data_IF_357423792762
#
_entry.id   IF_357423792762
#
_cell.length_a   1.000
_cell.length_b   1.000
_cell.length_c   1.000
_cell.angle_alpha   90.00
_cell.angle_beta   90.00
_cell.angle_gamma   90.00
#
_symmetry.space_group_name_H-M   'P 1'
#
loop_
_entity.id
_entity.type
_entity.pdbx_description
1 polymer ?
#
# COMPACT_ATOMS: atom_id res chain seq x y z
N UNK A 1 0.52 7.52 1.17
CA UNK A 1 0.93 6.72 0.22
C UNK A 1 2.38 5.50 0.51
N UNK A 2 3.35 6.01 1.57
CA UNK A 2 4.20 4.87 1.67
C UNK A 2 3.53 3.57 2.10
N UNK A 3 2.28 3.49 3.18
CA UNK A 3 1.65 2.28 3.37
C UNK A 3 0.64 1.58 2.70
N UNK A 4 0.47 1.68 1.50
CA UNK A 4 0.23 1.49 -0.11
C UNK A 4 0.84 0.94 -0.98
N UNK A 5 2.47 1.72 -0.73
CA UNK A 5 3.70 1.37 -1.70
C UNK A 5 3.74 -0.07 -0.76
N UNK A 6 3.75 -0.31 0.71
CA UNK A 6 4.45 -1.54 1.28
C UNK A 6 3.38 -2.54 1.20
N UNK A 7 2.08 -2.26 0.18
CA UNK A 7 1.21 -3.40 0.63
C UNK A 7 0.40 -3.73 1.80
N UNK A 8 0.54 -3.21 2.99
CA UNK A 8 0.60 -3.42 4.01
C UNK A 8 -0.93 -2.85 4.75
N UNK A 9 -1.57 -1.94 4.27
CA UNK A 9 -2.37 -0.81 4.57
C UNK A 9 -3.99 -1.71 3.79
N UNK A 10 -5.00 -2.61 4.83
CA UNK A 10 -6.55 -2.39 4.39
C UNK A 10 -6.95 -1.30 4.76
N UNK A 11 -7.96 -0.83 3.86
CA UNK A 11 -8.50 0.20 4.00
C UNK A 11 -8.72 0.98 4.89
N UNK A 12 -9.21 0.09 6.45
CA UNK A 12 -9.15 0.82 7.64
C UNK A 12 -8.29 1.38 8.35
N UNK A 13 -6.88 1.43 7.37
CA UNK A 13 -6.14 2.18 8.29
C UNK A 13 -5.31 3.19 7.96
N UNK A 14 -6.12 3.66 6.47
CA UNK A 14 -6.06 4.99 5.66
C UNK A 14 -7.56 5.62 6.20
N UNK A 15 -6.96 6.97 6.40
CA UNK A 15 -8.20 7.93 6.39
C UNK A 15 -8.91 7.98 5.56
N UNK A 16 -9.93 7.94 5.54
CA UNK A 16 -11.13 7.56 3.51
C UNK A 16 -10.70 9.20 3.55
N UNK A 17 -10.57 9.87 3.52
CA UNK A 17 -10.43 11.78 2.85
C UNK A 17 -8.89 11.53 1.92
N UNK A 18 -8.05 10.77 2.67
CA UNK A 18 -6.27 10.21 1.84
C UNK A 18 -6.37 9.50 1.06
N UNK A 19 -7.30 7.87 1.33
CA UNK A 19 -7.52 7.26 0.25
C UNK A 19 -8.70 7.77 -1.14
N UNK A 20 -9.82 8.73 -0.96
CA UNK A 20 -10.42 9.43 -1.73
C UNK A 20 -9.67 10.65 -2.29
N UNK A 21 -8.62 11.38 -1.66
CA UNK A 21 -7.59 12.37 -2.61
C UNK A 21 -6.82 10.95 -3.48
N UNK A 22 -6.44 10.52 -3.07
CA UNK A 22 -5.27 9.71 -3.63
C UNK A 22 -5.91 8.74 -5.09
N UNK A 23 -7.07 8.45 -4.85
CA UNK A 23 -7.44 7.81 -5.95
C UNK A 23 -8.22 9.16 -7.09
N UNK A 24 -8.25 10.12 -6.63
CA UNK A 24 -8.60 11.30 -7.46
C UNK A 24 -7.68 11.75 -8.51
N UNK A 25 -6.49 11.56 -7.87
CA UNK A 25 -5.04 11.46 -8.26
C UNK A 25 -4.51 10.63 -9.07
N UNK A 26 -5.54 9.48 -9.26
CA UNK A 26 -5.10 8.13 -10.17
C UNK A 26 -3.86 7.77 -9.85
N UNK A 27 -3.17 7.92 -8.23
CA UNK A 27 -1.92 7.46 -8.04
C UNK A 27 -2.47 6.32 -6.81
N UNK A 28 -3.69 6.02 -6.89
CA UNK A 28 -3.80 4.47 -6.16
C UNK A 28 -5.75 3.83 -6.85
N UNK A 29 -5.39 2.77 -7.04
CA UNK A 29 -6.50 1.53 -6.99
C UNK A 29 -6.69 0.66 -6.00
N UNK A 30 -8.21 0.11 -6.37
CA UNK A 30 -8.87 -0.52 -5.27
C UNK A 30 -8.90 -1.55 -6.06
N UNK A 31 -8.55 -2.94 -5.71
CA UNK A 31 -8.48 -4.00 -5.55
C UNK A 31 -8.71 -5.18 -4.93
N UNK A 32 -9.37 -5.54 -5.29
CA UNK A 32 -10.79 -6.91 -4.11
C UNK A 32 -10.43 -5.73 -2.71
N UNK A 33 -11.14 -4.66 -2.58
CA UNK A 33 -10.82 -4.27 -1.14
C UNK A 33 -9.42 -3.80 -0.69
N UNK A 34 -8.62 -3.55 -1.57
CA UNK A 34 -7.20 -3.34 -1.06
C UNK A 34 -7.14 -2.57 -1.55
N UNK A 35 -6.67 -0.87 -1.22
CA UNK A 35 -5.70 -0.22 -2.10
C UNK A 35 -4.44 -0.59 -2.39
N UNK A 36 -4.20 0.01 -4.06
CA UNK A 36 -2.73 -0.51 -4.48
C UNK A 36 -2.15 0.93 -5.15
N UNK A 37 -0.48 1.29 -5.17
CA UNK A 37 -0.97 1.74 -6.35
C UNK A 37 -0.84 1.49 -7.47
N UNK A 38 -0.93 2.71 -8.09
CA UNK A 38 -0.76 2.83 -10.08
C UNK A 38 0.46 2.87 -10.60
N UNK A 39 0.66 2.36 -11.60
CA UNK A 39 2.04 2.73 -12.61
C UNK A 39 2.46 4.03 -11.80
N UNK A 40 1.54 5.12 -12.13
CA UNK A 40 1.64 6.56 -12.03
C UNK A 40 1.91 6.91 -10.49
N UNK A 41 1.30 5.93 -9.89
CA UNK A 41 1.13 6.33 -8.45
C UNK A 41 3.01 5.81 -8.07
N UNK A 42 3.29 4.82 -8.37
CA UNK A 42 4.79 4.05 -7.79
C UNK A 42 5.96 5.01 -8.71
N UNK A 43 5.80 5.18 -9.83
CA UNK A 43 6.79 6.75 -10.09
C UNK A 43 6.68 7.86 -9.32
N UNK A 44 5.68 7.87 -9.37
CA UNK A 44 5.39 9.47 -7.98
C UNK A 44 5.79 9.22 -6.97
N UNK A 45 6.09 8.01 -6.29
CA UNK A 45 6.34 7.91 -4.80
C UNK A 45 7.53 7.80 -4.98
N UNK A 46 8.09 6.75 -6.15
CA UNK A 46 9.66 7.02 -6.13
C UNK A 46 10.26 8.16 -6.06
N UNK A 47 9.72 9.03 -6.80
CA UNK A 47 10.29 10.51 -6.97
C UNK A 47 10.28 11.48 -5.59
N UNK A 48 9.96 10.88 -4.69
CA UNK A 48 9.68 11.33 -3.23
C UNK A 48 11.24 10.84 -2.65
N UNK A 49 12.01 12.26 -1.69
CA UNK A 49 12.83 12.05 -0.87
C UNK A 49 12.80 11.01 0.28
N UNK A 50 13.05 10.19 0.76
CA UNK A 50 13.35 8.60 1.33
C UNK A 50 12.08 7.69 1.28
N UNK A 51 11.95 8.07 -0.33
CA UNK A 51 10.67 6.66 -0.54
C UNK A 51 11.38 5.18 -0.49
N UNK A 52 11.01 4.90 0.52
CA UNK A 52 11.69 3.17 0.66
C UNK A 52 11.08 2.49 -0.47
N UNK A 53 12.64 1.89 -1.06
CA UNK A 53 12.29 0.95 -2.07
C UNK A 53 11.74 0.17 -1.91
N UNK A 54 10.62 -0.60 -2.87
CA UNK A 54 9.65 -1.66 -2.81
C UNK A 54 10.55 -2.97 -3.25
N UNK A 55 11.41 -2.65 -3.78
CA UNK A 55 12.82 -4.02 -3.89
C UNK A 55 13.30 -4.42 -2.47
N UNK A 56 13.29 -3.26 -1.07
CA UNK A 56 13.59 -4.20 -0.25
C UNK A 56 12.54 -5.22 0.63
N UNK A 57 11.41 -4.93 0.52
CA UNK A 57 10.56 -5.87 0.71
C UNK A 57 10.83 -7.51 0.10
N UNK A 58 12.00 -7.68 0.64
CA UNK A 58 12.22 -9.19 0.39
C UNK A 58 11.33 -10.23 0.23
N UNK A 59 10.86 -11.36 -1.04
CA UNK A 59 9.63 -12.40 -1.05
C UNK A 59 8.74 -12.96 0.47
N UNK A 60 10.35 -12.65 1.56
CA UNK A 60 10.13 -13.14 2.71
C UNK A 60 9.25 -12.35 3.52
N UNK A 61 9.81 -11.29 3.76
CA UNK A 61 9.12 -9.75 4.37
C UNK A 61 7.66 -9.59 3.82
N UNK A 62 7.09 -9.63 2.34
CA UNK A 62 5.87 -9.65 1.72
C UNK A 62 4.96 -11.02 2.49
N UNK A 63 5.56 -11.96 2.37
CA UNK A 63 5.24 -13.66 3.12
C UNK A 63 4.34 -13.15 4.74
N UNK A 64 5.82 -12.72 5.23
CA UNK A 64 5.49 -12.47 6.34
C UNK A 64 4.42 -11.54 6.48
N UNK A 65 3.96 -10.41 6.14
CA UNK A 65 3.35 -9.11 6.34
C UNK A 65 2.20 -9.77 5.81
N UNK A 66 1.76 -10.76 4.98
CA UNK A 66 0.62 -11.32 4.38
C UNK A 66 0.32 -12.40 5.63
N UNK A 67 1.16 -13.17 6.06
CA UNK A 67 0.87 -13.96 7.29
C UNK A 67 0.36 -13.46 8.90
N UNK A 68 0.91 -12.42 9.29
CA UNK A 68 0.80 -11.54 10.33
C UNK A 68 -0.79 -10.76 10.46
N UNK A 69 -0.97 -10.63 8.88
CA UNK A 69 -2.19 -10.57 8.91
C UNK A 69 -3.34 -11.80 8.58
N UNK A 70 -3.32 -12.47 8.07
CA UNK A 70 -4.10 -13.58 8.01
C UNK A 70 -4.30 -14.01 9.62
N UNK A 71 -3.13 -13.86 10.86
CA UNK A 71 -3.17 -14.53 12.13
C UNK A 71 -4.46 -13.45 12.87
N UNK A 72 -4.35 -11.96 12.26
CA UNK A 72 -5.00 -11.00 13.28
C UNK A 72 -6.30 -11.04 12.90
N UNK A 73 -7.16 -11.74 11.42
CA UNK A 73 -8.43 -11.69 10.94
C UNK A 73 -9.05 -12.45 11.62
N UNK A 74 -8.71 -14.04 12.70
CA UNK A 74 -9.34 -15.41 13.50
C UNK A 74 -9.49 -15.00 15.02
N UNK A 75 -9.41 -13.74 15.20
CA UNK A 75 -9.84 -13.41 16.78
C UNK A 75 -10.72 -12.06 16.59
#
# INVERSE_FOLDING_TARGET
MRRVALGISPMKDLAPRDLMRLTSLSLVEIDAGVPRLTEFGRKRYRALPRAADVKDLTLEAMIAAVSDRLRKTTD
#
